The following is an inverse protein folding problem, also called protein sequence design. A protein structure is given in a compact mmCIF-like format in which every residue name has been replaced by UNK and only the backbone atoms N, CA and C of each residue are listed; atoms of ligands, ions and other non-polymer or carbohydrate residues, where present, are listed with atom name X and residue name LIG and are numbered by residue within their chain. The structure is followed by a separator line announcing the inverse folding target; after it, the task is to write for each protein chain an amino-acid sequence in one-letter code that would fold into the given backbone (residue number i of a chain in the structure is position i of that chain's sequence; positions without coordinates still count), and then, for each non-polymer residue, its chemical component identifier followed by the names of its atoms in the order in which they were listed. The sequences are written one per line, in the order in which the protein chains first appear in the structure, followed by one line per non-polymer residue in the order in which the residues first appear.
data_IF_207843044730
#
_entry.id   IF_207843044730
#
_cell.length_a   1.000
_cell.length_b   1.000
_cell.length_c   1.000
_cell.angle_alpha   90.00
_cell.angle_beta   90.00
_cell.angle_gamma   90.00
#
_symmetry.space_group_name_H-M   'P 1'
#
loop_
_entity.id
_entity.type
_entity.pdbx_description
1 polymer ?
#
# COMPACT_ATOMS: atom_id res chain seq x y z
N UNK A 1 29.66 4.50 -0.32
CA UNK A 1 28.41 3.97 -1.14
C UNK A 1 28.12 2.99 -1.96
N UNK A 2 27.38 2.06 -1.26
CA UNK A 2 27.07 0.81 -1.46
C UNK A 2 26.59 0.89 -3.29
N UNK A 3 27.27 0.56 -4.24
CA UNK A 3 26.59 0.87 -5.49
C UNK A 3 27.07 1.62 -6.75
N UNK A 4 27.95 2.13 -6.02
CA UNK A 4 28.52 3.10 -7.03
C UNK A 4 28.63 3.17 -8.72
N UNK A 5 29.28 1.89 -8.53
CA UNK A 5 29.21 0.86 -10.17
C UNK A 5 27.40 1.31 -10.85
N UNK A 6 26.77 1.25 -9.93
CA UNK A 6 25.40 1.43 -10.54
C UNK A 6 24.56 2.57 -10.96
N UNK A 7 25.62 3.43 -10.05
CA UNK A 7 24.71 4.73 -10.38
C UNK A 7 24.16 5.74 -11.52
N UNK A 8 22.77 5.99 -11.64
CA UNK A 8 22.05 6.64 -12.77
C UNK A 8 22.22 5.19 -13.45
N UNK A 9 22.30 4.10 -13.16
CA UNK A 9 21.62 2.98 -14.12
C UNK A 9 20.14 2.19 -13.65
N UNK A 10 19.54 2.16 -14.68
CA UNK A 10 18.70 1.06 -14.01
C UNK A 10 19.19 -0.49 -14.36
N UNK A 11 18.95 -1.26 -12.94
CA UNK A 11 19.90 -2.76 -13.14
C UNK A 11 18.47 -3.34 -12.99
N UNK A 12 17.51 -3.30 -12.41
CA UNK A 12 16.11 -4.51 -13.11
C UNK A 12 15.07 -3.52 -13.11
N UNK A 13 13.96 -4.07 -13.69
CA UNK A 13 12.76 -3.87 -13.79
C UNK A 13 11.90 -5.25 -13.53
N UNK A 14 11.42 -5.14 -12.26
CA UNK A 14 10.30 -5.82 -12.08
C UNK A 14 8.91 -5.30 -12.25
N UNK A 15 7.62 -6.68 -12.76
CA UNK A 15 6.66 -6.62 -12.69
C UNK A 15 5.44 -6.23 -11.54
N UNK A 16 4.83 -5.15 -11.44
CA UNK A 16 3.85 -5.03 -10.47
C UNK A 16 2.51 -5.61 -10.88
N UNK A 17 1.44 -5.36 -10.25
CA UNK A 17 0.46 -6.04 -10.59
C UNK A 17 -0.61 -5.06 -11.12
N UNK A 18 0.04 -3.98 -11.74
CA UNK A 18 -1.45 -3.08 -12.72
C UNK A 18 -0.20 -1.41 -12.73
N UNK A 19 -0.50 -0.85 -13.37
CA UNK A 19 -0.46 0.64 -14.11
C UNK A 19 -0.88 1.30 -12.55
N UNK A 20 -1.09 2.77 -12.60
CA UNK A 20 -1.42 3.76 -11.76
C UNK A 20 -0.99 3.51 -10.39
N UNK A 21 0.04 3.46 -9.89
CA UNK A 21 0.89 3.50 -8.91
C UNK A 21 0.76 4.60 -8.48
N UNK A 22 0.48 5.02 -7.18
CA UNK A 22 1.20 6.61 -6.59
C UNK A 22 2.17 6.87 -5.45
N UNK A 23 2.20 5.09 -4.96
CA UNK A 23 3.04 4.90 -3.68
C UNK A 23 3.77 3.08 -3.44
N UNK A 24 4.47 3.63 -3.51
CA UNK A 24 5.62 2.43 -2.98
C UNK A 24 6.14 2.64 -1.52
N UNK A 25 6.36 1.36 -0.89
CA UNK A 25 6.90 1.38 0.37
C UNK A 25 7.69 0.61 1.46
N UNK A 26 8.80 0.66 1.85
CA UNK A 26 9.18 -0.37 2.63
C UNK A 26 9.30 -0.08 4.22
N UNK A 27 9.98 -0.81 4.85
CA UNK A 27 10.05 -0.51 5.85
C UNK A 27 11.79 -1.53 6.83
N UNK A 28 12.56 -0.63 6.97
CA UNK A 28 14.00 -1.19 7.08
C UNK A 28 13.98 -2.54 8.23
N UNK A 29 12.69 -2.84 8.89
CA UNK A 29 12.57 -3.97 9.41
C UNK A 29 11.71 -5.27 8.85
N UNK A 30 11.59 -5.07 7.60
CA UNK A 30 10.27 -5.64 7.25
C UNK A 30 11.05 -6.02 5.62
N UNK A 31 10.61 -7.41 4.83
CA UNK A 31 11.45 -7.91 3.76
C UNK A 31 10.52 -7.48 2.68
N UNK A 32 8.96 -6.61 2.92
CA UNK A 32 8.09 -6.56 1.70
C UNK A 32 8.19 -4.75 1.26
N UNK A 33 7.86 -5.27 0.13
CA UNK A 33 8.06 -3.47 -0.58
C UNK A 33 6.25 -4.16 -0.91
N UNK A 34 5.56 -3.01 -0.33
CA UNK A 34 4.02 -2.51 -1.12
C UNK A 34 3.90 -1.58 -1.95
N UNK A 35 2.99 -1.94 -2.84
CA UNK A 35 2.60 -1.13 -4.09
C UNK A 35 0.90 -0.85 -4.31
N UNK A 36 1.05 0.37 -3.99
CA UNK A 36 -0.57 0.74 -4.66
C UNK A 36 -0.64 1.10 -6.21
N UNK A 37 -2.00 1.15 -6.97
CA UNK A 37 -2.37 1.10 -7.96
C UNK A 37 -3.71 1.88 -8.47
N UNK A 38 -3.83 3.28 -7.76
CA UNK A 38 -5.27 3.56 -7.31
C UNK A 38 -5.54 4.06 -8.42
N UNK A 39 -4.72 4.78 -9.19
CA UNK A 39 -5.35 5.39 -10.69
C UNK A 39 -5.92 4.29 -12.13
N UNK A 40 -5.60 2.94 -11.37
CA UNK A 40 -5.78 2.12 -12.51
C UNK A 40 -7.02 2.49 -12.96
N UNK A 41 -7.40 1.54 -14.34
CA UNK A 41 -8.85 1.86 -14.56
C UNK A 41 -9.38 0.33 -14.60
N UNK A 42 -9.20 -0.54 -14.17
CA UNK A 42 -9.62 -1.94 -13.97
C UNK A 42 -9.42 -1.63 -11.89
N UNK A 43 -11.02 -2.03 -11.83
CA UNK A 43 -11.81 -2.01 -10.68
C UNK A 43 -10.41 -3.21 -9.52
N UNK A 44 -10.39 -4.42 -10.11
CA UNK A 44 -9.70 -5.63 -9.69
C UNK A 44 -8.41 -5.16 -9.34
N UNK A 45 -7.93 -4.05 -9.92
CA UNK A 45 -6.58 -3.56 -9.36
C UNK A 45 -6.45 -2.33 -8.59
N UNK A 46 -7.56 -1.02 -9.24
CA UNK A 46 -7.38 -0.09 -8.27
C UNK A 46 -8.02 -0.32 -6.40
N UNK A 47 -8.78 -1.29 -6.62
CA UNK A 47 -9.17 -2.02 -5.26
C UNK A 47 -8.30 -2.57 -4.29
N UNK A 48 -7.19 -3.21 -4.79
CA UNK A 48 -6.18 -4.33 -4.39
C UNK A 48 -4.52 -3.34 -4.18
N UNK A 49 -3.78 -4.03 -3.42
CA UNK A 49 -2.30 -3.71 -3.51
C UNK A 49 -1.39 -4.70 -3.45
N UNK A 50 -0.34 -4.26 -3.81
CA UNK A 50 0.96 -5.73 -4.79
C UNK A 50 1.63 -5.41 -3.17
N UNK A 51 2.68 -6.51 -3.00
CA UNK A 51 3.22 -7.01 -2.10
C UNK A 51 4.60 -8.18 -2.83
N UNK A 52 5.65 -7.57 -2.75
CA UNK A 52 6.77 -8.23 -3.13
C UNK A 52 7.61 -8.22 -2.07
N UNK A 53 8.30 -10.25 -2.19
CA UNK A 53 9.50 -10.16 -1.14
C UNK A 53 10.89 -9.00 -1.86
N UNK A 54 11.29 -8.69 -1.25
CA UNK A 54 12.71 -7.59 -1.54
C UNK A 54 13.79 -8.25 -1.92
N UNK A 55 13.72 -9.80 -0.60
CA UNK A 55 14.56 -10.86 -0.67
C UNK A 55 14.62 -12.00 -2.15
N UNK A 56 13.39 -11.56 -2.37
CA UNK A 56 13.09 -12.80 -3.33
C UNK A 56 11.88 -12.39 -4.41
N UNK A 57 12.38 -11.51 -4.90
CA UNK A 57 11.74 -10.93 -6.55
C UNK A 57 11.33 -11.75 -7.26
N UNK A 58 11.61 -12.85 -7.62
CA UNK A 58 11.30 -13.84 -8.62
C UNK A 58 10.39 -14.17 -8.31
N UNK A 59 10.00 -14.82 -7.17
CA UNK A 59 8.79 -15.16 -6.66
C UNK A 59 7.25 -14.29 -7.09
N UNK A 60 7.82 -12.84 -7.83
CA UNK A 60 6.71 -12.01 -8.23
C UNK A 60 5.92 -11.32 -7.21
N UNK A 61 4.78 -10.58 -7.35
CA UNK A 61 3.97 -9.47 -6.98
C UNK A 61 2.50 -10.89 -6.44
N UNK A 62 2.41 -10.79 -5.04
CA UNK A 62 1.01 -11.18 -4.18
C UNK A 62 0.23 -9.93 -4.11
N UNK A 63 -1.44 -10.37 -4.75
CA UNK A 63 -1.95 -9.19 -4.92
C UNK A 63 -3.01 -9.42 -3.25
N UNK A 64 -3.56 -8.51 -2.51
CA UNK A 64 -4.46 -8.49 -1.61
C UNK A 64 -5.70 -7.39 -1.78
N UNK A 65 -6.87 -8.23 -1.70
CA UNK A 65 -7.77 -7.34 -1.91
C UNK A 65 -7.92 -6.17 -0.49
N UNK A 66 -7.50 -5.59 -0.87
CA UNK A 66 -7.40 -4.49 0.47
C UNK A 66 -8.91 -4.05 0.71
N UNK A 67 -9.56 -3.28 -0.51
CA UNK A 67 -10.96 -2.88 -0.37
C UNK A 67 -12.03 -3.58 0.01
N UNK A 68 -12.13 -5.15 -0.32
CA UNK A 68 -12.94 -6.24 0.16
C UNK A 68 -12.85 -5.89 1.35
N UNK A 69 -11.81 -5.87 2.18
CA UNK A 69 -11.72 -6.09 3.62
C UNK A 69 -11.91 -5.35 4.23
N UNK A 70 -12.25 -3.80 3.92
CA UNK A 70 -12.57 -2.78 4.14
C UNK A 70 -14.80 -2.77 4.16
N UNK A 71 -14.92 -3.36 3.60
CA UNK A 71 -16.56 -3.66 3.27
C UNK A 71 -17.12 -2.17 3.04
N UNK A 72 -16.80 -1.36 2.43
CA UNK A 72 -17.31 -0.12 2.60
C UNK A 72 -18.32 0.17 1.43
N UNK A 73 -19.55 -0.50 1.26
CA UNK A 73 -20.66 -1.23 0.49
C UNK A 73 -20.49 -1.16 -1.24
N UNK A 74 -20.93 -1.19 -2.10
CA UNK A 74 -21.34 -1.18 -3.19
C UNK A 74 -20.15 0.08 -4.05
N UNK A 75 -20.14 -0.20 -5.25
CA UNK A 75 -19.33 0.91 -5.95
C UNK A 75 -17.74 0.90 -6.45
N UNK A 76 -17.33 1.52 -6.61
CA UNK A 76 -15.89 1.16 -7.35
C UNK A 76 -15.02 2.18 -6.00
N UNK A 77 -14.40 1.07 -5.55
CA UNK A 77 -13.29 2.05 -4.47
C UNK A 77 -12.05 1.64 -5.16
N UNK A 78 -11.21 2.63 -4.03
CA UNK A 78 -9.43 3.11 -4.05
C UNK A 78 -8.87 2.49 -3.12
N UNK A 79 -7.96 1.77 -3.32
CA UNK A 79 -7.02 1.81 -2.22
C UNK A 79 -5.38 2.36 -2.39
N UNK A 80 -5.02 3.11 -1.36
CA UNK A 80 -4.37 3.91 -1.75
C UNK A 80 -3.27 4.19 -0.30
N UNK A 81 -1.95 4.18 -0.57
CA UNK A 81 -0.47 5.06 0.07
C UNK A 81 -0.16 3.81 1.20
N UNK A 82 0.20 3.35 0.89
CA UNK A 82 0.87 1.89 1.67
C UNK A 82 1.91 2.88 3.16
N UNK A 83 1.38 2.62 4.03
CA UNK A 83 1.97 3.16 5.45
C UNK A 83 1.95 2.43 6.48
N UNK A 84 3.64 2.45 7.53
CA UNK A 84 4.04 1.41 8.18
C UNK A 84 3.54 2.51 9.51
N UNK A 85 3.47 1.68 10.43
CA UNK A 85 3.84 2.07 11.98
C UNK A 85 5.50 2.18 12.22
N UNK A 86 5.65 3.17 13.18
CA UNK A 86 7.48 2.89 13.78
C UNK A 86 7.80 1.94 13.92
N UNK A 87 6.73 0.71 14.10
CA UNK A 87 7.53 -0.90 14.72
C UNK A 87 7.88 -1.91 13.43
N UNK A 88 7.18 -0.99 12.41
CA UNK A 88 7.43 -2.30 11.06
C UNK A 88 6.42 -3.58 11.31
N UNK A 89 5.83 -3.52 11.92
CA UNK A 89 4.92 -4.48 11.71
C UNK A 89 3.47 -4.67 11.50
N UNK A 90 3.02 -3.55 11.17
CA UNK A 90 1.54 -2.44 10.53
C UNK A 90 1.78 -2.51 9.43
N UNK A 91 0.80 -2.26 8.58
CA UNK A 91 0.89 -1.67 6.91
C UNK A 91 -0.20 -0.87 7.01
N UNK A 92 -0.46 0.55 6.78
CA UNK A 92 -2.03 0.85 6.80
C UNK A 92 -2.18 1.42 5.53
N UNK A 93 -3.79 1.42 5.41
CA UNK A 93 -3.78 1.74 3.88
C UNK A 93 -5.22 2.55 3.70
N UNK A 94 -5.31 3.90 3.15
CA UNK A 94 -6.39 4.43 2.97
C UNK A 94 -7.16 3.87 1.74
N UNK A 95 -8.60 3.28 2.17
CA UNK A 95 -9.76 3.27 1.19
C UNK A 95 -10.86 4.21 1.31
N UNK A 96 -11.17 4.28 0.25
CA UNK A 96 -12.18 5.60 0.38
C UNK A 96 -13.32 4.70 -1.65
N UNK A 97 -14.71 5.20 -1.15
CA UNK A 97 -15.75 4.29 -1.91
C UNK A 97 -16.43 6.15 -2.08
N UNK A 98 -15.77 6.47 -3.13
CA UNK A 98 -16.68 8.05 -3.96
C UNK A 98 -18.19 8.01 -4.14
N UNK A 99 -18.52 6.99 -4.26
CA UNK A 99 -20.08 7.34 -4.67
C UNK A 99 -20.86 6.85 -3.07
N UNK A 100 -20.40 6.34 -2.48
CA UNK A 100 -21.52 6.74 -1.20
C UNK A 100 -20.30 7.71 -0.27
N UNK A 101 -19.35 8.44 -0.61
CA UNK A 101 -19.05 9.18 0.45
C UNK A 101 -18.38 8.63 1.75
N UNK A 102 -17.44 7.18 1.35
CA UNK A 102 -17.24 6.27 2.57
C UNK A 102 -15.64 6.12 2.85
N UNK A 103 -15.14 6.19 3.66
CA UNK A 103 -13.75 5.86 3.43
C UNK A 103 -13.01 5.25 5.02
N UNK A 104 -12.39 4.26 4.67
CA UNK A 104 -12.00 3.41 5.96
C UNK A 104 -10.20 3.30 5.83
N UNK A 105 -9.67 2.73 7.28
CA UNK A 105 -7.83 2.81 7.21
C UNK A 105 -8.14 1.39 7.51
N UNK A 106 -7.49 0.67 6.49
CA UNK A 106 -6.98 -1.04 6.74
C UNK A 106 -5.96 -1.07 7.52
N UNK A 107 -5.52 -1.93 8.27
CA UNK A 107 -4.17 -1.83 8.87
C UNK A 107 -4.04 -3.86 8.65
N UNK A 108 -2.92 -3.38 7.97
CA UNK A 108 -2.49 -4.97 8.09
C UNK A 108 -1.22 -5.62 8.65
N UNK A 109 -1.28 -6.64 8.89
CA UNK A 109 -0.03 -7.51 9.73
C UNK A 109 0.97 -7.54 8.37
N UNK A 110 2.14 -6.96 8.54
CA UNK A 110 3.46 -7.00 7.29
C UNK A 110 3.73 -8.29 7.21
N UNK A 111 3.72 -8.89 8.64
CA UNK A 111 4.84 -10.33 8.64
C UNK A 111 3.68 -11.19 7.72
N UNK A 112 2.78 -11.37 8.31
CA UNK A 112 1.50 -12.58 8.02
C UNK A 112 0.63 -11.99 6.62
N UNK A 113 0.28 -11.11 5.89
CA UNK A 113 -0.27 -10.35 5.08
C UNK A 113 -1.72 -10.35 5.27
N UNK A 114 -2.17 -10.32 6.44
CA UNK A 114 -3.38 -10.95 6.86
C UNK A 114 -4.01 -9.48 7.46
N UNK A 115 -5.26 -9.18 7.08
CA UNK A 115 -5.85 -8.24 7.81
C UNK A 115 -5.71 -8.61 9.53
N UNK A 116 -5.68 -7.18 9.98
CA UNK A 116 -5.83 -7.03 11.43
C UNK A 116 -6.65 -6.34 11.84
N UNK A 117 -6.89 -5.08 11.07
CA UNK A 117 -8.42 -3.90 11.60
C UNK A 117 -8.83 -3.41 10.57
N UNK A 118 -10.15 -3.07 10.34
CA UNK A 118 -10.34 -1.58 9.73
C UNK A 118 -10.89 -0.91 11.14
N UNK A 119 -10.64 0.77 10.51
CA UNK A 119 -10.86 1.26 11.21
C UNK A 119 -11.95 2.63 10.28
N UNK A 120 -13.14 2.59 10.63
CA UNK A 120 -14.14 3.44 10.60
C UNK A 120 -14.58 4.54 11.29
N UNK A 121 -14.54 5.53 11.18
CA UNK A 121 -15.04 6.46 11.73
C UNK A 121 -15.72 7.82 11.04
N UNK A 122 -16.98 8.46 11.45
CA UNK A 122 -17.43 9.78 10.65
C UNK A 122 -16.35 10.22 9.93
N UNK A 123 -15.42 11.07 10.53
CA UNK A 123 -14.34 11.78 10.73
C UNK A 123 -13.34 11.58 9.43
N UNK A 124 -13.29 10.07 8.90
CA UNK A 124 -12.36 9.64 7.72
C UNK A 124 -13.23 10.13 6.67
N UNK A 125 -13.87 11.36 6.51
CA UNK A 125 -14.38 11.45 4.75
C UNK A 125 -13.65 11.81 3.70
N UNK A 126 -12.61 11.93 4.01
CA UNK A 126 -11.54 12.46 2.88
C UNK A 126 -10.46 11.56 2.43
N UNK A 127 -11.12 11.06 0.81
CA UNK A 127 -10.30 10.24 -0.02
C UNK A 127 -8.98 10.28 -0.50
N UNK A 128 -8.21 11.40 0.50
CA UNK A 128 -6.57 11.33 -0.17
C UNK A 128 -5.67 10.18 0.29
N UNK A 129 -6.20 9.60 1.30
CA UNK A 129 -5.10 9.17 1.97
C UNK A 129 -3.93 9.33 2.46
N UNK A 130 -3.97 10.56 2.55
CA UNK A 130 -2.22 11.26 3.26
C UNK A 130 -2.55 11.59 4.47
N UNK A 131 -1.64 10.78 5.04
CA UNK A 131 -1.63 10.47 6.47
C UNK A 131 0.12 9.62 6.52
N UNK A 132 0.35 9.81 7.95
CA UNK A 132 1.95 9.72 7.79
C UNK A 132 1.46 9.11 9.44
N UNK A 133 1.78 7.78 9.48
CA UNK A 133 1.60 6.89 11.13
C UNK A 133 3.23 7.21 11.99
N UNK A 134 4.15 7.51 10.57
CA UNK A 134 5.62 7.50 11.45
C UNK A 134 6.16 8.66 10.96
N UNK A 135 5.94 9.80 11.56
CA UNK A 135 6.46 11.25 11.71
C UNK A 135 7.36 11.63 12.29
N UNK A 136 8.47 11.01 12.04
CA UNK A 136 9.63 11.05 13.13
C UNK A 136 10.70 11.24 11.89
N UNK A 137 12.01 12.36 13.06
CA UNK A 137 12.92 12.50 11.75
C UNK A 137 14.37 11.85 10.87
N UNK A 138 13.34 10.50 10.90
CA UNK A 138 13.75 9.13 10.24
C UNK A 138 13.16 8.62 9.25
N UNK A 139 11.75 9.87 8.64
CA UNK A 139 11.07 9.90 7.41
C UNK A 139 11.63 9.42 6.39
N UNK A 140 11.73 8.22 5.43
CA UNK A 140 12.15 8.10 4.81
C UNK A 140 11.52 8.30 3.45
N UNK A 141 11.11 9.39 2.94
CA UNK A 141 10.38 9.84 1.91
C UNK A 141 11.92 9.89 0.74
#
# INVERSE_FOLDING_TARGET
VKHKANAWKMVRSIQGHGSGSLFIKTHPKSTNLWVDAPLNGEAKISQSVGVLDINNLEKGVTVLPIAEWANLGEGGKRVVQPEYNMAGDEVWFSVWNAADKKSAIVVVDDKTRKLKKVITDPRLITPTGHFNLNNTMHDIY
#
